data_IF_966609957927
#
_entry.id   IF_966609957927
#
_cell.length_a   1.000
_cell.length_b   1.000
_cell.length_c   1.000
_cell.angle_alpha   90.00
_cell.angle_beta   90.00
_cell.angle_gamma   90.00
#
_symmetry.space_group_name_H-M   'P 1'
#
loop_
_entity.id
_entity.type
_entity.pdbx_description
1 polymer ?
#
# COMPACT_ATOMS: atom_id res chain seq x y z
N UNK A 1 12.03 21.37 -36.32
CA UNK A 1 12.38 20.73 -36.77
C UNK A 1 12.20 19.66 -36.53
N UNK A 2 11.17 19.16 -36.63
CA UNK A 2 10.64 17.40 -35.95
C UNK A 2 11.04 16.20 -36.46
N UNK A 3 11.73 14.91 -35.83
CA UNK A 3 11.25 13.56 -36.25
C UNK A 3 11.56 13.22 -34.87
N UNK A 4 10.63 12.58 -34.08
CA UNK A 4 9.91 11.21 -34.52
C UNK A 4 10.61 9.89 -34.58
N UNK A 5 10.79 9.71 -33.19
CA UNK A 5 11.13 7.81 -32.91
C UNK A 5 9.76 7.26 -32.46
N UNK A 6 8.89 6.16 -33.59
CA UNK A 6 7.85 5.91 -33.31
C UNK A 6 7.53 4.91 -31.98
N UNK A 7 6.36 5.49 -31.72
CA UNK A 7 5.41 4.46 -30.77
C UNK A 7 4.57 3.87 -31.92
N UNK A 8 4.84 1.81 -31.56
CA UNK A 8 3.82 1.41 -31.35
C UNK A 8 4.50 0.26 -32.71
N UNK A 9 5.03 -0.98 -32.38
CA UNK A 9 3.85 -2.31 -32.87
C UNK A 9 4.09 -3.44 -31.84
N UNK A 10 2.89 -3.44 -31.33
CA UNK A 10 2.66 -4.85 -29.90
C UNK A 10 2.62 -5.63 -31.39
N UNK A 11 3.57 -6.62 -31.06
CA UNK A 11 2.58 -8.13 -31.63
C UNK A 11 3.01 -8.78 -30.74
N UNK A 12 1.47 -9.91 -29.95
CA UNK A 12 1.10 -10.22 -29.18
C UNK A 12 1.58 -12.18 -29.97
N UNK A 13 2.67 -12.29 -28.44
CA UNK A 13 2.83 -13.48 -28.45
C UNK A 13 2.91 -14.30 -27.02
N UNK A 14 1.63 -15.32 -26.65
CA UNK A 14 2.11 -16.39 -25.78
C UNK A 14 2.85 -16.82 -24.67
N UNK A 15 2.52 -16.70 -23.74
CA UNK A 15 3.28 -17.38 -22.24
C UNK A 15 4.22 -18.56 -23.11
N UNK A 16 5.34 -18.00 -22.25
CA UNK A 16 5.55 -19.42 -21.73
C UNK A 16 6.57 -19.08 -20.22
N UNK A 17 6.27 -19.39 -19.13
CA UNK A 17 6.97 -19.33 -17.56
C UNK A 17 8.91 -20.31 -18.19
N UNK A 18 9.68 -19.55 -17.99
CA UNK A 18 11.11 -19.90 -18.23
C UNK A 18 11.60 -19.94 -16.82
N UNK A 19 11.69 -20.78 -16.12
CA UNK A 19 12.70 -20.63 -15.06
C UNK A 19 14.15 -20.46 -15.50
N UNK A 20 14.87 -19.75 -15.08
CA UNK A 20 16.17 -19.11 -15.42
C UNK A 20 17.14 -20.21 -14.80
N UNK A 21 17.60 -21.28 -15.56
CA UNK A 21 19.29 -21.75 -15.26
C UNK A 21 20.04 -21.12 -15.97
N UNK A 22 21.17 -21.29 -15.12
CA UNK A 22 22.42 -20.51 -15.68
C UNK A 22 22.41 -21.81 -16.89
N UNK A 23 22.94 -20.55 -18.05
CA UNK A 23 23.13 -21.03 -19.66
C UNK A 23 24.50 -21.30 -19.61
N UNK A 24 24.22 -22.70 -19.93
CA UNK A 24 25.56 -23.32 -20.48
C UNK A 24 25.09 -23.17 -21.66
N UNK A 25 26.41 -22.66 -22.69
CA UNK A 25 27.04 -22.04 -23.77
C UNK A 25 28.09 -23.28 -24.10
N UNK A 26 27.66 -24.03 -24.87
CA UNK A 26 28.23 -25.26 -26.02
C UNK A 26 29.17 -24.68 -26.86
N UNK A 27 30.17 -24.74 -26.84
CA UNK A 27 31.22 -24.21 -27.60
C UNK A 27 31.44 -24.90 -29.38
N UNK A 28 31.10 -24.39 -30.51
CA UNK A 28 31.47 -24.62 -31.33
C UNK A 28 32.63 -23.95 -31.95
N UNK A 29 34.22 -24.92 -31.66
CA UNK A 29 35.09 -24.61 -32.11
C UNK A 29 35.09 -25.21 -33.54
N UNK A 30 35.39 -24.33 -34.70
CA UNK A 30 35.87 -24.71 -36.02
C UNK A 30 37.33 -24.67 -35.99
N UNK A 31 38.29 -25.40 -36.09
CA UNK A 31 39.59 -25.46 -35.91
C UNK A 31 40.20 -25.53 -37.87
N UNK A 32 39.21 -25.18 -38.55
CA UNK A 32 40.18 -24.62 -39.86
C UNK A 32 40.54 -23.85 -40.09
N UNK A 33 41.58 -23.09 -39.67
CA UNK A 33 42.44 -22.04 -40.05
C UNK A 33 43.65 -22.47 -40.71
N UNK A 34 44.17 -23.21 -41.20
CA UNK A 34 45.43 -23.59 -41.65
C UNK A 34 45.54 -24.23 -43.20
N UNK A 35 45.81 -23.26 -44.09
CA UNK A 35 46.03 -23.54 -45.11
C UNK A 35 47.24 -24.72 -45.74
N UNK A 36 46.88 -26.25 -46.24
CA UNK A 36 47.87 -26.61 -46.26
C UNK A 36 49.05 -26.52 -47.57
N UNK A 37 50.38 -26.06 -47.34
CA UNK A 37 51.19 -25.08 -48.00
C UNK A 37 51.86 -26.38 -48.87
N UNK A 38 51.76 -26.41 -49.89
CA UNK A 38 52.16 -27.85 -50.99
C UNK A 38 53.58 -27.14 -51.26
N UNK A 39 54.36 -28.11 -50.23
CA UNK A 39 55.65 -27.88 -50.48
C UNK A 39 56.33 -29.43 -51.02
N UNK A 40 56.60 -29.39 -52.33
CA UNK A 40 57.57 -30.45 -52.92
C UNK A 40 58.56 -29.95 -53.18
N UNK A 41 59.38 -29.15 -53.26
CA UNK A 41 60.72 -28.40 -53.69
C UNK A 41 61.45 -27.74 -52.38
N UNK A 42 61.56 -28.64 -51.69
CA UNK A 42 62.22 -27.54 -50.16
C UNK A 42 63.21 -28.63 -49.77
N UNK A 43 64.64 -28.60 -49.32
CA UNK A 43 65.37 -29.75 -49.04
C UNK A 43 65.01 -30.23 -47.37
N UNK A 44 64.99 -31.07 -47.33
CA UNK A 44 64.57 -32.60 -46.26
C UNK A 44 64.60 -31.68 -44.75
N UNK A 45 65.94 -30.54 -44.40
CA UNK A 45 66.15 -30.15 -43.22
C UNK A 45 65.28 -29.50 -43.52
N UNK A 46 64.59 -28.75 -44.36
CA UNK A 46 63.92 -27.24 -44.16
C UNK A 46 62.47 -27.78 -43.65
N UNK A 47 61.78 -28.90 -44.40
CA UNK A 47 60.46 -29.68 -44.22
C UNK A 47 60.58 -30.11 -42.73
N UNK A 48 61.77 -30.95 -42.09
CA UNK A 48 61.74 -31.36 -41.06
C UNK A 48 61.73 -29.68 -40.01
N UNK A 49 62.19 -28.54 -40.10
CA UNK A 49 61.82 -27.94 -39.29
C UNK A 49 60.67 -27.08 -39.67
N UNK A 50 60.44 -27.05 -40.65
CA UNK A 50 58.85 -26.47 -40.91
C UNK A 50 57.60 -27.18 -40.64
N UNK A 51 57.99 -28.92 -40.47
CA UNK A 51 56.93 -29.33 -39.88
C UNK A 51 56.96 -29.92 -38.69
N UNK A 52 57.93 -29.41 -37.77
CA UNK A 52 57.86 -29.21 -36.46
C UNK A 52 57.15 -27.71 -35.94
N UNK A 53 57.20 -26.95 -36.63
CA UNK A 53 57.28 -25.36 -36.57
C UNK A 53 55.78 -25.66 -36.89
N UNK A 54 54.81 -26.26 -37.37
CA UNK A 54 53.64 -26.21 -37.82
C UNK A 54 52.91 -27.71 -37.17
N UNK A 55 53.55 -28.59 -36.26
CA UNK A 55 52.85 -29.65 -35.68
C UNK A 55 52.83 -29.07 -33.67
N UNK A 56 54.23 -28.53 -33.78
CA UNK A 56 53.98 -28.43 -32.17
C UNK A 56 54.45 -26.88 -31.84
N UNK A 57 54.74 -26.09 -32.22
CA UNK A 57 55.21 -24.53 -32.16
C UNK A 57 53.89 -23.78 -32.20
N UNK A 58 53.26 -23.96 -33.34
CA UNK A 58 51.83 -22.89 -33.54
C UNK A 58 51.22 -23.24 -32.80
N UNK A 59 50.56 -24.99 -32.12
CA UNK A 59 49.63 -25.14 -31.43
C UNK A 59 49.93 -24.76 -30.19
N UNK A 60 50.96 -24.90 -30.08
CA UNK A 60 51.29 -24.46 -28.32
C UNK A 60 51.02 -22.88 -27.97
N UNK A 61 51.97 -22.15 -29.30
CA UNK A 61 51.80 -21.03 -29.24
C UNK A 61 50.28 -20.45 -28.94
N UNK A 62 49.37 -20.93 -29.99
CA UNK A 62 47.57 -20.82 -29.95
C UNK A 62 47.29 -20.62 -29.48
N UNK A 63 47.81 -21.85 -28.13
CA UNK A 63 46.91 -22.21 -26.83
C UNK A 63 47.51 -21.16 -25.78
N UNK A 64 48.95 -20.79 -25.66
CA UNK A 64 48.76 -20.21 -24.98
C UNK A 64 48.63 -18.40 -25.23
N UNK A 65 48.32 -18.07 -26.74
CA UNK A 65 47.48 -17.03 -26.45
C UNK A 65 45.74 -17.03 -25.77
N UNK A 66 45.10 -18.32 -26.81
CA UNK A 66 43.86 -18.88 -26.34
C UNK A 66 43.96 -18.06 -24.52
N UNK A 67 44.62 -18.75 -23.36
CA UNK A 67 44.81 -18.98 -22.20
C UNK A 67 45.15 -17.54 -21.70
N UNK A 68 45.96 -16.73 -22.03
CA UNK A 68 46.11 -15.25 -21.79
C UNK A 68 45.05 -14.39 -21.94
N UNK A 69 44.41 -14.71 -23.31
CA UNK A 69 42.99 -14.04 -23.64
C UNK A 69 41.57 -14.41 -22.96
N UNK A 70 41.46 -15.72 -22.09
CA UNK A 70 40.88 -16.18 -21.24
C UNK A 70 41.10 -15.50 -20.14
N UNK A 71 42.08 -15.71 -19.50
CA UNK A 71 42.77 -14.58 -18.50
C UNK A 71 41.97 -13.38 -18.42
N UNK A 72 42.12 -12.96 -19.77
CA UNK A 72 42.05 -11.47 -19.66
C UNK A 72 40.52 -10.90 -19.64
N UNK A 73 39.72 -11.82 -20.35
CA UNK A 73 38.26 -12.06 -20.15
C UNK A 73 37.53 -12.08 -18.91
N UNK A 74 38.20 -13.17 -18.07
CA UNK A 74 38.25 -12.96 -16.84
C UNK A 74 38.33 -11.41 -15.97
N UNK A 75 39.60 -11.13 -15.99
CA UNK A 75 40.22 -9.54 -15.53
C UNK A 75 39.23 -7.99 -16.44
N UNK A 76 38.43 -8.67 -17.27
CA UNK A 76 37.65 -7.41 -17.37
C UNK A 76 36.10 -7.74 -16.78
N UNK A 77 35.41 -9.39 -16.48
CA UNK A 77 34.68 -9.39 -15.92
C UNK A 77 34.65 -9.23 -14.54
N UNK A 78 36.06 -9.41 -13.88
CA UNK A 78 36.19 -8.93 -12.40
C UNK A 78 36.11 -6.94 -12.18
N UNK A 79 36.19 -6.33 -13.23
CA UNK A 79 36.78 -5.32 -13.46
C UNK A 79 34.79 -4.21 -13.35
N UNK A 80 34.05 -5.27 -14.05
CA UNK A 80 32.88 -5.03 -14.28
C UNK A 80 31.83 -5.28 -13.30
N UNK A 81 32.18 -6.64 -12.43
CA UNK A 81 31.70 -6.79 -10.87
C UNK A 81 32.42 -5.56 -10.06
N UNK A 82 33.42 -5.35 -10.22
CA UNK A 82 33.52 -4.15 -9.04
C UNK A 82 34.87 -5.04 -8.41
N UNK A 83 34.88 -6.58 -8.55
CA UNK A 83 36.11 -7.14 -7.84
C UNK A 83 37.38 -6.47 -7.89
N UNK A 84 38.27 -6.92 -6.44
CA UNK A 84 39.90 -6.52 -6.63
C UNK A 84 40.84 -7.01 -7.43
N UNK A 85 41.49 -5.96 -8.63
CA UNK A 85 42.17 -6.69 -9.34
C UNK A 85 43.34 -6.48 -8.46
N UNK A 86 44.61 -7.10 -9.05
CA UNK A 86 45.86 -7.23 -8.67
C UNK A 86 46.52 -6.62 -9.87
N UNK A 87 48.08 -6.29 -9.01
CA UNK A 87 48.51 -5.07 -9.85
C UNK A 87 49.51 -5.92 -11.03
N UNK A 88 49.05 -7.41 -11.31
CA UNK A 88 50.11 -8.24 -12.24
C UNK A 88 49.13 -8.77 -12.86
N UNK A 89 46.92 -8.24 -12.65
CA UNK A 89 46.09 -8.51 -13.82
C UNK A 89 45.80 -7.18 -14.25
N UNK A 90 45.93 -6.46 -13.16
CA UNK A 90 46.27 -4.66 -14.36
C UNK A 90 47.10 -4.48 -15.17
N UNK A 91 48.50 -4.82 -14.84
CA UNK A 91 49.48 -4.88 -15.89
C UNK A 91 49.44 -5.85 -17.49
N UNK A 92 48.44 -7.08 -17.16
CA UNK A 92 48.53 -7.80 -18.19
C UNK A 92 47.26 -7.31 -19.02
N UNK A 93 46.42 -6.73 -18.50
CA UNK A 93 45.02 -6.27 -19.10
C UNK A 93 45.22 -5.04 -20.04
N UNK A 94 46.12 -3.79 -19.35
CA UNK A 94 46.31 -2.70 -19.83
C UNK A 94 47.69 -2.63 -20.81
N UNK A 95 48.59 -3.97 -20.60
CA UNK A 95 49.30 -3.67 -21.78
C UNK A 95 49.56 -4.76 -22.73
N UNK A 96 48.57 -5.91 -22.44
CA UNK A 96 48.71 -6.75 -24.01
C UNK A 96 46.99 -6.71 -24.63
N UNK A 97 46.29 -6.61 -23.14
CA UNK A 97 44.90 -6.22 -23.57
C UNK A 97 44.29 -4.88 -23.59
N UNK A 98 44.11 -4.46 -24.27
CA UNK A 98 43.94 -2.62 -24.40
C UNK A 98 42.24 -2.89 -24.64
N UNK A 99 41.89 -3.79 -25.43
CA UNK A 99 40.38 -3.17 -26.17
C UNK A 99 39.62 -4.09 -25.31
N UNK A 100 39.81 -5.26 -24.76
CA UNK A 100 39.41 -6.20 -23.48
C UNK A 100 38.73 -5.01 -21.99
N UNK A 101 40.12 -3.99 -22.15
CA UNK A 101 39.64 -3.42 -20.89
C UNK A 101 38.65 -2.34 -20.98
N UNK A 102 39.16 -1.44 -22.26
CA UNK A 102 38.09 -0.47 -23.32
C UNK A 102 36.60 -1.12 -22.95
N UNK A 103 36.53 -2.47 -23.45
CA UNK A 103 34.98 -3.19 -23.11
C UNK A 103 34.80 -3.01 -21.86
N UNK A 104 35.55 -3.73 -21.10
CA UNK A 104 34.93 -3.31 -19.48
C UNK A 104 34.73 -1.93 -19.07
N UNK A 105 35.40 -0.97 -19.19
CA UNK A 105 35.02 0.34 -18.98
C UNK A 105 33.64 0.80 -19.70
N UNK A 106 33.42 0.11 -20.47
CA UNK A 106 32.55 1.12 -21.77
C UNK A 106 31.43 0.41 -20.90
N UNK A 107 31.41 -1.19 -20.66
CA UNK A 107 30.15 -1.39 -20.03
C UNK A 107 29.83 -1.21 -18.70
N UNK A 108 30.68 -0.95 -17.82
CA UNK A 108 30.87 -0.51 -16.62
C UNK A 108 29.72 0.99 -16.57
N UNK A 109 30.03 1.75 -17.78
CA UNK A 109 29.40 3.19 -17.81
C UNK A 109 27.84 2.74 -18.61
N UNK A 110 27.62 2.10 -19.38
CA UNK A 110 26.08 1.66 -20.24
C UNK A 110 25.69 0.50 -18.86
N UNK A 111 26.34 0.03 -18.13
CA UNK A 111 25.62 -0.60 -16.48
C UNK A 111 25.28 0.33 -15.70
N UNK A 112 25.51 1.46 -15.45
CA UNK A 112 25.01 2.20 -14.48
C UNK A 112 24.27 3.14 -15.06
N UNK A 113 23.82 3.26 -16.65
CA UNK A 113 22.70 4.10 -16.71
C UNK A 113 21.46 2.71 -16.99
N UNK A 114 21.46 1.30 -16.73
CA UNK A 114 21.12 0.46 -16.99
C UNK A 114 20.38 0.06 -15.30
N UNK A 115 21.26 0.48 -14.41
CA UNK A 115 21.25 0.10 -12.86
C UNK A 115 20.04 1.15 -12.81
N UNK A 116 19.97 2.52 -13.20
CA UNK A 116 19.03 3.64 -12.56
C UNK A 116 17.86 3.48 -13.18
N UNK A 117 17.66 2.54 -14.44
CA UNK A 117 16.96 2.22 -15.41
C UNK A 117 15.71 1.33 -14.42
N UNK A 118 16.85 0.11 -13.41
CA UNK A 118 16.14 -0.89 -12.98
C UNK A 118 15.67 -0.52 -11.44
N UNK A 119 16.16 0.64 -10.96
CA UNK A 119 16.05 1.21 -9.24
C UNK A 119 14.61 1.24 -9.58
N UNK A 120 13.79 1.93 -11.20
CA UNK A 120 12.74 2.91 -11.28
C UNK A 120 11.39 1.37 -11.52
N UNK A 121 12.30 0.35 -11.96
CA UNK A 121 10.94 -0.44 -12.13
C UNK A 121 10.06 -0.76 -11.16
N UNK A 122 9.13 -1.03 -10.89
CA UNK A 122 8.15 -1.26 -9.93
C UNK A 122 7.62 -2.29 -9.50
N UNK A 123 8.24 -3.78 -10.45
CA UNK A 123 8.14 -5.01 -10.39
C UNK A 123 8.80 -5.69 -10.26
N UNK A 124 9.22 -6.97 -10.43
CA UNK A 124 10.03 -8.08 -10.73
C UNK A 124 9.76 -8.44 -12.19
N UNK A 125 8.61 -8.58 -12.95
CA UNK A 125 8.50 -8.35 -14.13
C UNK A 125 9.07 -7.42 -15.15
N UNK A 126 8.97 -6.26 -14.57
CA UNK A 126 9.63 -5.22 -15.64
C UNK A 126 10.87 -4.85 -15.03
N UNK A 127 11.62 -5.24 -14.08
CA UNK A 127 13.28 -5.68 -14.13
C UNK A 127 13.72 -7.02 -15.35
N UNK A 128 12.59 -8.03 -14.94
CA UNK A 128 13.07 -8.85 -15.92
C UNK A 128 12.74 -8.95 -17.85
N UNK A 129 11.98 -7.84 -17.82
CA UNK A 129 11.40 -7.18 -19.47
C UNK A 129 12.78 -6.55 -19.56
N UNK A 130 13.22 -5.44 -18.88
CA UNK A 130 14.60 -4.68 -18.90
C UNK A 130 15.67 -5.85 -19.54
N UNK A 131 15.70 -6.84 -18.83
CA UNK A 131 17.21 -7.14 -18.71
C UNK A 131 17.18 -8.06 -19.46
N UNK A 132 15.44 -8.96 -19.90
CA UNK A 132 15.66 -9.53 -21.10
C UNK A 132 15.60 -8.85 -22.54
N UNK A 133 15.40 -7.71 -22.70
CA UNK A 133 15.75 -6.81 -23.52
C UNK A 133 17.13 -6.25 -24.01
N UNK A 134 18.12 -5.94 -22.65
CA UNK A 134 19.44 -5.84 -22.70
C UNK A 134 20.24 -6.78 -23.45
N UNK A 135 20.01 -8.15 -22.96
CA UNK A 135 20.62 -9.48 -22.94
C UNK A 135 20.30 -9.75 -25.17
N UNK A 136 19.04 -9.55 -25.11
CA UNK A 136 18.41 -9.95 -26.39
C UNK A 136 19.49 -8.98 -27.50
N UNK A 137 19.17 -7.59 -26.90
CA UNK A 137 20.43 -6.61 -28.01
C UNK A 137 21.46 -7.27 -27.73
N UNK A 138 22.74 -7.63 -26.86
CA UNK A 138 23.49 -7.77 -26.98
C UNK A 138 23.58 -9.46 -27.95
N UNK A 139 22.98 -10.20 -28.02
CA UNK A 139 22.68 -11.32 -28.10
C UNK A 139 22.81 -11.34 -30.03
N UNK A 140 21.91 -10.19 -30.44
CA UNK A 140 21.46 -9.30 -31.78
C UNK A 140 22.91 -8.92 -32.65
N UNK A 141 24.13 -7.97 -31.49
CA UNK A 141 25.27 -7.85 -31.89
C UNK A 141 26.22 -8.70 -32.29
N UNK A 142 26.34 -9.69 -31.12
CA UNK A 142 26.73 -10.80 -31.51
C UNK A 142 26.75 -11.81 -33.02
N UNK A 143 25.49 -12.01 -32.84
CA UNK A 143 24.97 -12.89 -34.10
C UNK A 143 25.38 -11.98 -35.32
N UNK A 144 25.21 -10.48 -35.40
CA UNK A 144 25.78 -9.93 -36.62
C UNK A 144 26.96 -9.73 -36.66
N UNK A 145 27.97 -10.20 -35.80
CA UNK A 145 29.36 -10.17 -35.43
C UNK A 145 29.60 -8.08 -35.44
N UNK A 146 29.09 -7.64 -34.77
CA UNK A 146 29.62 -6.15 -34.37
C UNK A 146 30.35 -5.97 -33.10
N UNK A 147 30.14 -7.22 -32.60
CA UNK A 147 31.16 -7.55 -31.28
C UNK A 147 31.31 -8.91 -31.16
N UNK A 148 32.43 -9.47 -30.40
CA UNK A 148 32.99 -10.44 -30.64
C UNK A 148 32.47 -11.11 -29.01
N UNK A 149 32.41 -12.63 -28.96
CA UNK A 149 32.21 -13.72 -27.45
C UNK A 149 32.45 -12.67 -26.61
N UNK A 150 33.98 -12.44 -26.44
CA UNK A 150 34.78 -11.83 -25.27
C UNK A 150 33.92 -10.75 -25.03
N UNK A 151 33.56 -9.49 -25.90
CA UNK A 151 33.08 -8.71 -25.51
C UNK A 151 31.15 -8.83 -25.15
N UNK A 152 30.82 -9.50 -25.47
CA UNK A 152 29.94 -10.77 -25.50
C UNK A 152 29.34 -10.91 -24.02
N UNK A 153 30.09 -11.59 -23.20
CA UNK A 153 30.45 -11.98 -22.31
C UNK A 153 30.92 -10.97 -21.06
N UNK A 154 31.69 -9.77 -21.95
CA UNK A 154 32.16 -8.99 -20.66
C UNK A 154 30.54 -7.53 -20.27
N UNK A 155 29.68 -7.99 -21.68
CA UNK A 155 28.91 -7.23 -21.59
C UNK A 155 27.48 -7.91 -20.42
N UNK A 156 27.26 -9.02 -21.10
CA UNK A 156 26.22 -9.95 -20.50
C UNK A 156 26.47 -10.12 -18.64
N UNK A 157 27.97 -10.07 -18.26
CA UNK A 157 28.40 -10.07 -16.88
C UNK A 157 27.66 -8.59 -16.35
N UNK A 158 27.88 -7.53 -16.60
CA UNK A 158 27.31 -5.93 -16.88
C UNK A 158 25.56 -6.26 -16.08
N UNK A 159 25.22 -6.82 -17.37
CA UNK A 159 23.37 -7.28 -16.84
C UNK A 159 23.21 -7.97 -15.91
N UNK A 160 24.03 -9.11 -15.66
CA UNK A 160 23.61 -9.57 -14.74
C UNK A 160 24.26 -8.75 -13.11
N UNK A 161 25.13 -8.43 -13.12
CA UNK A 161 25.75 -7.33 -11.59
C UNK A 161 24.62 -6.16 -11.83
N UNK A 162 24.29 -5.86 -12.67
CA UNK A 162 23.36 -4.80 -12.78
C UNK A 162 21.38 -5.23 -11.94
N UNK A 163 21.48 -6.44 -12.26
CA UNK A 163 19.89 -7.10 -12.02
C UNK A 163 20.54 -7.71 -10.54
N UNK A 164 21.65 -7.98 -10.16
CA UNK A 164 21.94 -8.29 -8.64
C UNK A 164 21.75 -6.83 -7.65
N UNK A 165 22.22 -5.85 -8.46
CA UNK A 165 22.46 -4.63 -7.42
C UNK A 165 20.90 -4.08 -7.23
N UNK A 166 20.47 -4.57 -8.37
CA UNK A 166 19.02 -3.78 -8.29
C UNK A 166 17.76 -4.79 -7.07
N UNK A 167 17.96 -6.22 -7.58
CA UNK A 167 17.30 -6.90 -6.58
C UNK A 167 17.54 -6.33 -5.08
N UNK A 168 19.41 -6.39 -4.61
CA UNK A 168 19.65 -6.10 -3.51
C UNK A 168 18.42 -4.98 -3.04
N UNK A 169 18.87 -3.57 -3.89
CA UNK A 169 18.52 -2.56 -3.08
C UNK A 169 16.97 -2.57 -2.98
N UNK A 170 15.98 -3.64 -3.61
CA UNK A 170 14.47 -3.69 -3.45
C UNK A 170 14.46 -4.18 -2.65
N UNK A 171 14.95 -5.19 -1.68
CA UNK A 171 15.19 -5.80 -1.04
C UNK A 171 15.18 -5.00 0.90
N UNK A 172 16.74 -4.33 0.55
CA UNK A 172 16.96 -3.43 1.21
C UNK A 172 15.68 -2.03 1.37
N UNK A 173 14.86 -1.74 0.39
CA UNK A 173 14.12 -0.91 0.67
C UNK A 173 12.22 -1.69 1.33
N UNK A 174 12.30 -2.46 0.46
CA UNK A 174 11.42 -3.13 1.65
C UNK A 174 11.08 -3.35 3.03
N UNK A 175 12.70 -3.46 3.25
CA UNK A 175 13.16 -3.66 4.66
C UNK A 175 12.85 -2.43 5.30
N UNK A 176 13.15 -0.83 4.86
CA UNK A 176 13.07 0.08 5.21
C UNK A 176 11.43 0.74 5.34
N UNK A 177 10.67 0.13 4.45
CA UNK A 177 9.45 0.45 4.07
C UNK A 177 8.40 -0.59 5.35
N UNK A 178 9.14 -1.69 6.18
CA UNK A 178 8.67 -2.20 7.10
C UNK A 178 8.80 -1.75 8.24
N UNK A 179 10.41 -1.22 8.36
CA UNK A 179 10.39 -0.80 9.53
C UNK A 179 9.71 0.47 9.71
N UNK A 180 9.60 1.43 8.69
CA UNK A 180 8.86 3.02 8.55
C UNK A 180 7.40 2.25 9.08
N UNK A 181 6.95 1.22 8.37
CA UNK A 181 5.03 1.21 8.66
C UNK A 181 5.53 0.87 10.04
N UNK A 182 6.35 -0.35 10.81
CA UNK A 182 6.46 -0.41 12.38
C UNK A 182 6.35 1.28 13.56
N UNK A 183 6.91 1.44 12.87
CA UNK A 183 6.77 3.21 13.29
C UNK A 183 5.82 3.86 13.45
N UNK A 184 4.49 4.23 12.76
CA UNK A 184 3.40 4.36 12.17
C UNK A 184 2.69 3.55 13.31
N UNK A 185 2.61 2.45 12.85
CA UNK A 185 2.10 1.42 13.91
C UNK A 185 2.02 1.60 15.86
N UNK A 186 3.01 2.12 16.22
CA UNK A 186 3.10 2.28 17.39
C UNK A 186 4.34 1.08 17.68
N UNK A 187 4.80 0.10 16.76
CA UNK A 187 5.36 -1.05 17.73
C UNK A 187 6.72 -0.10 17.68
N UNK A 188 7.45 -0.59 18.66
CA UNK A 188 9.40 -0.51 18.78
C UNK A 188 9.66 -0.98 17.42
N UNK A 189 10.51 -0.59 17.39
CA UNK A 189 11.73 -1.11 16.19
C UNK A 189 12.93 -1.42 17.16
N UNK A 190 13.57 -2.58 16.58
CA UNK A 190 14.91 -2.71 17.50
C UNK A 190 15.78 -2.00 17.00
N UNK A 191 17.06 -2.29 17.93
CA UNK A 191 18.40 -1.12 17.54
C UNK A 191 18.92 -1.61 16.26
N UNK A 192 18.63 -2.41 15.66
CA UNK A 192 19.44 -2.63 14.55
C UNK A 192 18.32 -2.02 13.51
N UNK A 193 17.54 -2.32 13.55
CA UNK A 193 16.50 -1.54 12.52
C UNK A 193 16.57 -0.49 12.63
N UNK A 194 17.13 0.66 13.30
CA UNK A 194 16.78 1.53 13.79
C UNK A 194 17.98 2.29 13.51
N UNK A 195 19.08 1.50 13.68
CA UNK A 195 20.64 1.73 12.71
C UNK A 195 20.54 1.30 11.00
N UNK A 196 19.49 0.64 10.94
CA UNK A 196 19.59 0.59 9.49
C UNK A 196 18.66 1.45 8.90
N UNK A 197 17.47 1.60 9.06
CA UNK A 197 17.39 3.04 8.43
C UNK A 197 17.78 4.36 8.90
N UNK A 198 18.42 4.59 9.57
CA UNK A 198 19.08 5.69 9.84
C UNK A 198 20.12 6.01 8.70
N UNK A 199 20.98 4.93 9.07
CA UNK A 199 21.94 5.32 7.97
C UNK A 199 21.81 4.86 6.43
N UNK A 200 20.96 4.12 6.53
CA UNK A 200 20.39 3.89 4.75
C UNK A 200 19.64 4.68 4.05
N UNK A 201 18.60 4.80 5.21
CA UNK A 201 17.17 5.43 4.16
C UNK A 201 16.61 6.47 5.01
N UNK A 202 17.36 7.82 5.94
CA UNK A 202 17.22 8.80 6.46
C UNK A 202 15.40 9.59 5.99
N UNK A 203 15.40 9.80 4.68
CA UNK A 203 14.49 10.25 4.17
C UNK A 203 12.83 9.58 4.95
N UNK A 204 13.29 8.07 4.55
CA UNK A 204 12.31 7.20 4.55
C UNK A 204 11.58 7.41 6.64
N UNK A 205 12.84 7.17 7.18
CA UNK A 205 12.36 7.66 8.57
C UNK A 205 11.71 8.98 8.72
N UNK A 206 12.13 9.83 8.00
CA UNK A 206 11.49 11.15 8.14
C UNK A 206 9.84 11.58 8.12
N UNK A 207 9.75 10.39 6.89
CA UNK A 207 8.18 10.14 6.00
C UNK A 207 7.52 9.60 7.58
N UNK A 208 8.04 8.68 7.62
CA UNK A 208 7.65 7.97 8.92
C UNK A 208 7.15 8.39 10.26
N UNK A 209 8.17 9.60 10.60
CA UNK A 209 8.24 10.12 11.81
C UNK A 209 7.10 11.50 11.72
N UNK A 210 6.86 11.79 10.49
CA UNK A 210 5.84 13.09 10.31
C UNK A 210 4.51 12.75 9.96
N UNK A 211 4.33 11.03 9.27
CA UNK A 211 3.19 10.25 9.81
C UNK A 211 2.44 9.92 10.74
N UNK A 212 3.60 9.63 11.61
CA UNK A 212 3.06 9.41 12.77
C UNK A 212 2.48 10.39 13.58
N UNK A 213 2.93 11.83 13.76
CA UNK A 213 2.77 12.97 14.26
C UNK A 213 1.58 12.99 13.35
N UNK A 214 1.28 13.43 12.16
CA UNK A 214 -0.13 13.09 11.33
C UNK A 214 -1.32 12.74 12.29
N UNK A 215 -0.94 11.11 11.98
CA UNK A 215 -2.01 10.16 12.73
C UNK A 215 -2.30 10.24 13.82
N UNK A 216 -1.25 10.91 14.85
CA UNK A 216 -1.92 11.66 16.27
C UNK A 216 -2.27 12.45 16.25
N UNK A 217 -2.56 13.22 15.61
CA UNK A 217 -3.62 14.83 14.78
C UNK A 217 -4.68 13.60 15.29
N UNK A 218 -5.02 13.25 13.83
CA UNK A 218 -6.15 12.72 12.78
C UNK A 218 -6.94 11.91 14.40
N UNK A 219 -6.11 10.98 14.83
CA UNK A 219 -6.61 10.53 16.24
C UNK A 219 -7.25 10.90 17.34
N UNK A 220 -6.84 12.51 17.86
CA UNK A 220 -7.52 13.39 18.37
C UNK A 220 -8.82 14.13 17.69
N UNK A 221 -8.77 14.36 16.61
CA UNK A 221 -9.31 14.79 15.70
C UNK A 221 -11.15 14.03 16.02
N UNK A 222 -10.31 12.92 15.61
CA UNK A 222 -11.51 11.28 15.38
C UNK A 222 -12.64 11.42 16.91
N UNK A 223 -11.68 11.63 18.10
CA UNK A 223 -11.87 11.43 19.26
C UNK A 223 -13.22 12.84 19.65
N UNK A 224 -12.88 13.80 18.53
CA UNK A 224 -13.55 15.15 18.62
C UNK A 224 -14.59 14.46 18.56
N UNK A 225 -14.95 13.79 17.27
CA UNK A 225 -16.63 13.69 16.49
C UNK A 225 -17.87 13.28 17.41
N UNK A 226 -18.79 14.13 17.09
CA UNK A 226 -19.88 13.83 17.86
C UNK A 226 -20.88 12.50 17.67
N UNK A 227 -20.83 11.97 15.97
CA UNK A 227 -21.35 11.32 15.16
C UNK A 227 -20.61 10.22 14.11
N UNK A 228 -21.13 9.34 13.94
CA UNK A 228 -20.15 8.20 13.30
C UNK A 228 -20.40 8.64 11.92
N UNK A 229 -20.81 9.28 11.06
CA UNK A 229 -20.86 9.76 9.68
C UNK A 229 -19.89 10.49 9.97
N UNK A 230 -19.42 11.88 11.08
CA UNK A 230 -18.42 12.98 11.77
C UNK A 230 -17.37 11.79 11.12
N UNK A 231 -16.91 11.03 11.79
CA UNK A 231 -15.77 9.58 11.73
C UNK A 231 -15.79 9.43 10.76
N UNK A 232 -16.60 8.81 9.61
CA UNK A 232 -16.60 8.34 8.24
C UNK A 232 -16.22 9.35 7.52
N UNK A 233 -16.27 10.39 7.62
CA UNK A 233 -16.35 11.47 6.45
C UNK A 233 -14.86 11.80 6.55
N UNK A 234 -14.44 12.28 8.01
CA UNK A 234 -13.30 12.19 8.40
C UNK A 234 -11.95 11.38 7.70
N UNK A 235 -12.27 10.28 8.39
CA UNK A 235 -10.96 9.38 7.68
C UNK A 235 -11.69 8.74 6.24
N UNK A 236 -12.43 9.37 5.11
CA UNK A 236 -12.80 9.01 3.62
C UNK A 236 -11.50 10.35 2.90
N UNK A 237 -12.32 11.99 3.82
CA UNK A 237 -11.23 12.84 2.89
C UNK A 237 -9.86 12.34 3.22
N UNK A 238 -9.03 11.98 4.22
CA UNK A 238 -8.17 11.66 4.79
C UNK A 238 -7.84 10.32 3.81
N UNK A 239 -8.07 9.38 3.63
CA UNK A 239 -7.31 8.44 2.61
C UNK A 239 -7.88 8.96 0.91
N UNK A 240 -8.75 9.75 0.51
CA UNK A 240 -8.87 10.24 -0.53
C UNK A 240 -7.41 11.17 -0.88
N UNK A 241 -7.25 11.79 0.36
CA UNK A 241 -5.92 13.05 0.00
C UNK A 241 -4.98 12.04 -0.30
N UNK A 242 -4.89 11.17 0.64
CA UNK A 242 -3.64 10.13 -0.12
C UNK A 242 -3.28 9.52 -1.19
N UNK A 243 -4.98 8.73 -1.78
CA UNK A 243 -4.66 8.28 -3.13
C UNK A 243 -4.79 9.32 -4.23
N UNK A 244 -5.22 10.82 -4.05
CA UNK A 244 -4.89 11.72 -4.89
C UNK A 244 -3.68 12.38 -5.20
N UNK A 245 -2.96 12.21 -3.69
CA UNK A 245 -1.60 12.91 -4.13
C UNK A 245 -0.71 12.11 -4.83
N UNK A 246 -1.14 10.40 -4.40
CA UNK A 246 -0.32 9.36 -5.17
C UNK A 246 -0.26 9.12 -6.63
N UNK A 247 -1.47 9.55 -6.95
CA UNK A 247 -2.23 9.15 -8.16
C UNK A 247 -1.51 10.69 -9.29
N UNK A 248 -0.93 11.81 -8.60
CA UNK A 248 -0.98 12.85 -9.24
C UNK A 248 0.81 12.56 -9.02
N UNK A 249 1.32 12.08 -8.00
CA UNK A 249 2.65 11.67 -8.10
C UNK A 249 3.62 12.80 -7.28
N UNK A 250 2.69 13.25 -6.55
CA UNK A 250 2.96 14.26 -5.44
C UNK A 250 3.73 13.59 -4.07
N UNK A 251 3.67 12.00 -4.12
CA UNK A 251 3.99 12.03 -2.78
C UNK A 251 4.65 10.34 -3.59
N UNK A 252 5.66 10.04 -2.93
CA UNK A 252 6.45 8.67 -3.81
C UNK A 252 5.20 7.33 -3.63
N UNK A 253 5.42 6.36 -3.75
CA UNK A 253 4.96 4.68 -3.64
C UNK A 253 4.87 4.48 -2.12
N UNK A 254 6.09 4.73 -1.59
CA UNK A 254 6.37 4.18 -0.20
C UNK A 254 6.15 5.01 0.39
N UNK A 255 6.15 6.65 0.62
CA UNK A 255 5.31 7.11 1.37
C UNK A 255 4.19 7.02 1.56
N UNK A 256 2.94 6.66 0.13
CA UNK A 256 1.55 5.95 0.52
C UNK A 256 1.41 4.98 1.08
N UNK A 257 2.31 3.87 0.78
CA UNK A 257 1.84 3.11 1.66
C UNK A 257 1.98 2.75 2.95
N UNK A 258 3.24 3.60 3.62
CA UNK A 258 3.46 4.44 4.96
C UNK A 258 2.25 5.28 5.29
N UNK A 259 1.47 5.92 5.24
CA UNK A 259 0.09 6.96 5.19
C UNK A 259 -1.06 5.99 5.18
N UNK A 260 -1.35 4.98 4.18
CA UNK A 260 -2.48 4.20 4.82
C UNK A 260 -2.04 2.80 5.67
N UNK A 261 -0.95 2.62 5.72
CA UNK A 261 -0.86 2.23 7.21
C UNK A 261 -1.16 2.41 8.06
N UNK A 262 -0.80 3.73 8.45
CA UNK A 262 -0.98 4.94 9.46
C UNK A 262 -2.68 4.65 9.18
N UNK A 263 -3.25 5.30 8.30
CA UNK A 263 -4.88 5.04 8.36
C UNK A 263 -5.24 3.98 8.76
N UNK A 264 -4.85 2.25 8.78
CA UNK A 264 -5.50 1.39 9.34
C UNK A 264 -5.93 1.45 10.87
N UNK A 265 -4.44 2.01 11.35
CA UNK A 265 -4.81 1.97 12.77
C UNK A 265 -5.97 3.32 13.39
N UNK A 266 -5.69 4.17 12.71
CA UNK A 266 -6.95 5.74 12.88
C UNK A 266 -8.18 4.30 12.53
N UNK A 267 -9.07 3.90 11.35
CA UNK A 267 -9.87 3.14 11.46
C UNK A 267 -10.50 2.10 12.52
N UNK A 268 -9.11 1.63 13.18
CA UNK A 268 -9.41 0.48 13.99
C UNK A 268 -9.57 1.08 15.57
N UNK A 269 -9.17 2.51 15.53
CA UNK A 269 -9.69 3.29 16.37
C UNK A 269 -10.77 3.59 16.60
N UNK A 270 -11.79 4.15 15.51
CA UNK A 270 -13.13 4.10 15.02
C UNK A 270 -13.72 3.15 15.33
N UNK A 271 -13.33 1.86 15.06
CA UNK A 271 -14.15 1.15 15.29
C UNK A 271 -14.58 0.20 16.44
N UNK A 272 -12.92 0.66 17.53
CA UNK A 272 -13.44 0.74 18.51
C UNK A 272 -14.04 1.93 19.55
N UNK A 273 -13.83 3.12 19.62
CA UNK A 273 -14.98 3.79 19.97
C UNK A 273 -16.48 3.53 19.45
N UNK A 274 -16.93 3.28 18.29
CA UNK A 274 -18.25 2.80 17.76
C UNK A 274 -18.42 1.92 19.12
N UNK A 275 -17.61 0.89 19.15
CA UNK A 275 -18.35 -0.51 20.21
C UNK A 275 -18.28 0.46 21.68
N UNK A 276 -17.36 1.03 22.02
CA UNK A 276 -17.52 1.78 23.51
C UNK A 276 -18.92 2.85 23.64
N UNK A 277 -19.15 3.22 22.76
CA UNK A 277 -20.03 4.34 22.43
C UNK A 277 -21.41 3.37 22.45
N UNK A 278 -21.57 1.79 21.98
CA UNK A 278 -22.83 1.34 21.50
C UNK A 278 -22.88 0.69 23.58
N UNK A 279 -21.68 0.07 23.97
CA UNK A 279 -21.72 -0.39 24.87
C UNK A 279 -22.15 0.96 26.36
N UNK A 280 -22.15 2.25 26.12
CA UNK A 280 -22.56 3.03 27.30
C UNK A 280 -23.77 2.98 26.54
N UNK A 281 -24.20 3.09 25.34
CA UNK A 281 -25.17 3.66 25.67
C UNK A 281 -26.48 2.42 25.77
N UNK A 282 -25.76 0.90 25.82
CA UNK A 282 -27.11 -0.21 26.80
C UNK A 282 -26.55 0.29 28.25
N UNK A 283 -25.43 0.64 28.79
CA UNK A 283 -25.39 1.51 30.39
C UNK A 283 -26.25 1.97 31.01
N UNK A 284 -26.46 3.15 29.59
CA UNK A 284 -27.63 3.91 30.06
C UNK A 284 -29.11 3.41 30.44
N UNK A 285 -29.42 2.40 29.29
CA UNK A 285 -30.47 1.99 29.38
C UNK A 285 -31.10 0.97 30.78
N UNK A 286 -29.71 0.36 31.12
CA UNK A 286 -30.00 -0.46 32.49
C UNK A 286 -30.58 0.67 33.60
N UNK A 287 -29.94 1.70 33.24
CA UNK A 287 -30.01 3.21 34.24
C UNK A 287 -31.44 3.64 34.51
N UNK A 288 -31.80 3.92 33.26
CA UNK A 288 -32.97 3.98 32.74
C UNK A 288 -34.36 3.12 33.24
N UNK A 289 -34.05 1.80 33.22
CA UNK A 289 -34.71 0.80 33.88
C UNK A 289 -34.97 0.44 35.04
N UNK A 290 -33.73 1.53 36.11
CA UNK A 290 -33.84 1.16 37.36
C UNK A 290 -32.49 -0.06 37.29
N UNK A 291 -31.76 -0.65 36.33
CA UNK A 291 -31.31 -2.08 36.25
C UNK A 291 -30.25 -1.57 37.11
N UNK A 292 -29.21 -3.06 38.14
CA UNK A 292 -28.33 -2.51 39.57
C UNK A 292 -27.52 -2.90 38.44
N UNK A 293 -26.23 -1.58 38.23
CA UNK A 293 -25.14 -1.70 37.16
C UNK A 293 -23.72 -2.73 37.70
N UNK A 294 -23.10 -3.64 36.97
CA UNK A 294 -22.14 -4.27 37.29
C UNK A 294 -20.96 -2.97 38.17
N UNK A 295 -20.30 -3.87 38.73
CA UNK A 295 -18.57 -3.03 39.17
C UNK A 295 -17.91 -2.38 37.82
N UNK A 296 -18.17 -3.64 36.90
CA UNK A 296 -16.96 -3.45 35.40
C UNK A 296 -17.53 -1.92 34.74
N UNK A 297 -18.95 -2.06 34.76
CA UNK A 297 -20.07 -0.92 34.00
C UNK A 297 -20.25 0.61 34.79
N UNK A 298 -19.89 0.50 35.92
CA UNK A 298 -19.70 1.43 36.77
C UNK A 298 -18.46 2.21 36.22
N UNK A 299 -17.38 1.36 36.53
CA UNK A 299 -16.18 1.89 35.96
C UNK A 299 -15.85 2.45 34.94
N UNK A 300 -16.56 1.45 33.48
CA UNK A 300 -16.35 2.01 32.23
C UNK A 300 -16.67 3.52 32.26
N UNK A 301 -17.94 3.62 32.78
CA UNK A 301 -19.14 4.71 32.16
C UNK A 301 -18.15 5.74 33.31
N UNK A 302 -17.55 5.76 34.31
CA UNK A 302 -16.49 6.78 35.43
C UNK A 302 -15.51 7.07 34.65
N UNK A 303 -14.78 6.39 33.86
CA UNK A 303 -13.75 6.37 32.93
C UNK A 303 -13.56 6.78 32.07
N UNK A 304 -14.82 6.56 31.37
CA UNK A 304 -15.00 7.11 29.75
C UNK A 304 -16.03 7.76 29.62
N UNK A 305 -17.65 7.63 29.82
CA UNK A 305 -18.27 8.38 30.04
C UNK A 305 -19.25 9.30 30.81
N UNK A 306 -18.22 9.75 31.68
CA UNK A 306 -18.69 10.32 32.90
C UNK A 306 -20.19 10.98 33.38
N UNK A 307 -20.10 11.54 31.95
CA UNK A 307 -21.86 12.36 31.89
C UNK A 307 -22.76 11.70 31.98
N UNK A 308 -22.60 10.30 31.37
CA UNK A 308 -23.96 9.05 30.93
C UNK A 308 -24.89 9.15 32.66
N UNK A 309 -24.45 9.00 33.72
CA UNK A 309 -25.15 8.99 34.71
C UNK A 309 -25.98 9.97 34.70
N UNK A 310 -25.21 11.54 34.93
CA UNK A 310 -26.08 12.46 34.73
C UNK A 310 -27.22 12.66 34.08
N UNK A 311 -26.74 12.81 32.29
CA UNK A 311 -27.80 12.78 31.58
C UNK A 311 -28.87 11.84 31.86
N UNK A 312 -28.87 10.38 32.12
CA UNK A 312 -29.67 9.36 32.24
C UNK A 312 -30.87 10.10 33.32
N UNK A 313 -30.36 10.59 34.67
CA UNK A 313 -30.72 10.56 35.81
C UNK A 313 -31.85 12.28 35.12
N UNK A 314 -31.12 13.04 34.55
CA UNK A 314 -31.86 14.06 34.21
C UNK A 314 -33.06 13.82 33.73
N UNK A 315 -32.47 12.91 32.94
CA UNK A 315 -33.98 12.56 32.16
C UNK A 315 -35.05 11.63 32.56
N UNK A 316 -34.66 11.11 33.46
CA UNK A 316 -35.38 10.31 34.64
C UNK A 316 -36.24 11.12 34.72
N UNK A 317 -35.79 12.07 35.88
CA UNK A 317 -36.54 13.58 36.70
C UNK A 317 -37.60 14.02 35.44
N UNK A 318 -37.03 14.54 34.15
CA UNK A 318 -37.99 15.21 33.07
C UNK A 318 -39.00 14.03 32.90
N UNK A 319 -38.92 12.94 33.12
CA UNK A 319 -39.93 11.91 32.31
C UNK A 319 -40.91 11.63 33.42
N UNK A 320 -40.73 11.64 34.74
CA UNK A 320 -41.57 12.25 36.05
C UNK A 320 -42.62 12.84 35.57
N UNK A 321 -41.83 14.02 35.03
CA UNK A 321 -42.87 15.74 34.82
C UNK A 321 -43.87 14.95 34.09
N UNK A 322 -42.59 14.62 32.87
CA UNK A 322 -44.02 14.68 31.82
C UNK A 322 -44.97 13.36 31.55
N UNK A 323 -44.67 12.48 32.76
CA UNK A 323 -45.84 11.38 32.99
C UNK A 323 -46.97 11.94 33.92
N UNK A 324 -46.72 13.09 34.43
CA UNK A 324 -47.90 13.70 35.34
C UNK A 324 -48.84 14.23 34.71
N UNK A 325 -48.18 15.02 33.61
CA UNK A 325 -48.69 15.74 32.39
C UNK A 325 -49.67 14.77 31.92
N UNK A 326 -49.17 14.03 31.35
CA UNK A 326 -49.86 12.90 30.50
C UNK A 326 -50.50 12.38 30.95
N UNK A 327 -50.88 12.41 32.34
CA UNK A 327 -52.06 11.50 33.16
C UNK A 327 -52.97 12.76 33.36
N UNK A 328 -52.59 14.15 33.31
CA UNK A 328 -53.69 15.01 33.94
C UNK A 328 -54.45 15.39 32.55
N UNK A 329 -53.81 14.94 30.87
CA UNK A 329 -54.85 14.97 29.74
C UNK A 329 -56.17 14.40 29.55
N UNK A 330 -57.10 15.04 29.48
CA UNK A 330 -58.09 14.50 29.05
C UNK A 330 -58.55 13.61 28.00
N UNK A 331 -57.93 13.75 27.05
CA UNK A 331 -57.86 13.29 25.14
C UNK A 331 -57.04 12.14 24.99
N UNK A 332 -57.10 11.40 24.56
CA UNK A 332 -55.79 10.83 23.61
C UNK A 332 -55.18 11.50 22.70
N UNK A 333 -55.89 12.34 22.14
CA UNK A 333 -55.77 13.78 21.38
C UNK A 333 -54.26 14.64 21.66
N UNK A 334 -54.46 15.26 23.15
CA UNK A 334 -54.08 15.69 23.72
C UNK A 334 -52.99 15.61 24.30
N UNK A 335 -52.91 13.91 24.74
CA UNK A 335 -51.50 13.00 25.35
C UNK A 335 -50.84 13.21 23.50
N UNK A 336 -51.16 12.80 22.22
CA UNK A 336 -50.00 12.99 21.32
C UNK A 336 -49.85 14.18 21.24
N UNK A 337 -50.27 15.36 21.36
CA UNK A 337 -49.82 16.39 21.13
C UNK A 337 -48.16 16.61 22.36
N UNK A 338 -49.02 16.60 23.31
CA UNK A 338 -47.77 16.69 24.62
C UNK A 338 -46.83 16.13 24.06
N UNK A 339 -47.11 14.50 23.83
CA UNK A 339 -45.66 13.60 23.48
C UNK A 339 -44.67 14.25 21.73
N UNK A 340 -45.81 14.50 20.55
CA UNK A 340 -45.17 15.04 19.65
C UNK A 340 -44.55 16.26 19.74
N UNK A 341 -44.70 17.38 20.66
CA UNK A 341 -44.10 18.69 20.99
C UNK A 341 -42.94 18.76 21.71
N UNK A 342 -42.52 17.42 22.74
CA UNK A 342 -41.17 17.12 23.11
C UNK A 342 -40.47 16.26 22.41
N UNK A 343 -40.36 16.13 21.23
CA UNK A 343 -40.29 14.80 20.36
C UNK A 343 -39.61 16.64 19.24
N UNK A 344 -40.36 17.02 18.73
CA UNK A 344 -40.34 17.88 17.84
C UNK A 344 -39.29 19.34 18.95
N UNK A 345 -39.38 19.47 19.99
CA UNK A 345 -38.37 20.02 20.48
C UNK A 345 -36.69 19.45 20.49
N UNK A 346 -36.63 18.15 21.17
CA UNK A 346 -35.53 17.80 21.04
C UNK A 346 -34.83 17.43 19.72
N UNK A 347 -35.54 17.18 19.07
CA UNK A 347 -35.10 17.20 17.45
C UNK A 347 -34.31 18.65 16.86
N UNK A 348 -35.57 19.97 17.35
CA UNK A 348 -34.30 20.37 16.89
C UNK A 348 -33.31 21.37 17.50
N UNK A 349 -33.53 20.92 19.34
CA UNK A 349 -32.17 21.29 19.85
C UNK A 349 -30.83 20.24 19.33
N UNK A 350 -31.60 19.09 18.86
CA UNK A 350 -30.17 18.00 18.34
C UNK A 350 -29.58 18.63 17.03
N UNK A 351 -30.25 19.00 16.17
CA UNK A 351 -29.90 19.76 15.27
C UNK A 351 -29.13 21.22 15.32
N UNK A 352 -29.37 21.73 15.91
CA UNK A 352 -28.72 23.32 17.05
C UNK A 352 -27.45 22.82 17.42
N UNK A 353 -27.64 21.30 17.73
CA UNK A 353 -26.17 20.98 18.42
C UNK A 353 -26.30 20.90 20.15
N UNK A 354 -27.44 21.48 20.65
CA UNK A 354 -27.59 21.78 21.85
C UNK A 354 -27.63 20.74 22.78
N UNK A 355 -28.17 19.75 22.24
CA UNK A 355 -27.93 18.00 22.92
C UNK A 355 -27.78 17.24 22.24
N UNK A 356 -26.51 16.50 22.77
CA UNK A 356 -25.82 15.25 22.26
C UNK A 356 -26.08 14.11 21.23
N UNK A 357 -26.18 12.97 20.61
CA UNK A 357 -26.42 11.89 20.27
C UNK A 357 -26.94 11.45 21.48
N UNK A 358 -26.11 11.16 22.22
CA UNK A 358 -26.47 10.30 23.76
C UNK A 358 -27.45 11.03 24.41
N UNK A 359 -27.65 12.04 24.96
CA UNK A 359 -29.07 12.67 25.31
C UNK A 359 -29.91 12.38 24.35
N UNK A 360 -30.02 12.72 23.20
CA UNK A 360 -31.27 12.25 22.47
C UNK A 360 -31.52 10.79 22.51
N UNK A 361 -30.33 10.18 22.49
CA UNK A 361 -31.10 8.51 22.58
C UNK A 361 -31.72 8.38 23.45
N UNK A 362 -31.09 8.70 24.97
CA UNK A 362 -31.95 8.47 25.88
C UNK A 362 -32.99 8.98 26.72
N UNK A 363 -33.05 10.32 25.82
CA UNK A 363 -34.70 11.03 25.82
C UNK A 363 -35.65 10.19 25.31
N UNK A 364 -35.16 9.39 24.06
CA UNK A 364 -35.97 8.69 23.53
C UNK A 364 -36.60 7.56 23.59
N UNK A 365 -35.74 7.49 24.04
CA UNK A 365 -35.90 5.59 24.87
C UNK A 365 -36.94 5.95 26.15
N UNK A 366 -36.88 7.16 26.89
CA UNK A 366 -37.77 7.48 27.79
C UNK A 366 -39.54 7.55 27.39
N UNK A 367 -39.23 8.23 26.56
CA UNK A 367 -40.65 8.73 25.68
C UNK A 367 -41.27 7.48 25.24
N UNK A 368 -40.66 6.39 24.81
CA UNK A 368 -41.35 5.04 23.72
C UNK A 368 -41.72 4.51 25.12
N UNK A 369 -41.18 4.24 26.34
CA UNK A 369 -41.92 3.39 27.60
C UNK A 369 -42.97 4.30 27.76
N UNK A 370 -43.14 6.04 27.80
CA UNK A 370 -44.55 6.92 28.40
C UNK A 370 -45.18 6.46 27.33
N UNK A 371 -44.92 5.97 26.39
CA UNK A 371 -45.78 5.87 24.90
C UNK A 371 -46.82 3.93 25.44
N UNK A 372 -45.94 2.96 25.89
CA UNK A 372 -46.35 2.00 26.11
C UNK A 372 -46.96 2.14 27.65
N UNK A 373 -46.56 2.83 28.38
CA UNK A 373 -47.21 2.93 29.60
C UNK A 373 -48.60 3.85 29.30
N UNK A 374 -48.52 4.67 28.37
CA UNK A 374 -50.01 5.13 28.20
C UNK A 374 -51.40 4.12 27.43
N UNK A 375 -50.43 3.34 26.46
CA UNK A 375 -51.18 2.41 25.61
C UNK A 375 -51.91 1.42 26.66
N UNK A 376 -50.92 0.78 28.10
CA UNK A 376 -51.16 0.29 28.79
C UNK A 376 -52.07 0.18 29.64
N UNK A 377 -52.44 1.95 30.01
CA UNK A 377 -53.11 2.62 30.97
C UNK A 377 -54.61 2.53 30.06
N UNK A 378 -54.50 3.00 29.10
CA UNK A 378 -55.49 3.38 27.89
C UNK A 378 -56.22 2.25 27.25
N UNK A 379 -56.23 1.12 27.32
CA UNK A 379 -56.53 -0.16 26.04
C UNK A 379 -57.79 -0.18 26.11
N UNK A 380 -58.98 0.56 26.87
CA UNK A 380 -60.08 0.70 26.50
C UNK A 380 -60.98 1.67 25.46
N UNK A 381 -59.91 2.67 24.98
CA UNK A 381 -60.03 3.18 23.85
C UNK A 381 -59.47 2.90 22.48
N UNK A 382 -60.71 2.22 21.38
CA UNK A 382 -60.63 1.98 20.55
C UNK A 382 -60.09 3.04 19.56
N UNK A 383 -58.96 3.19 19.47
CA UNK A 383 -58.70 4.32 18.37
C UNK A 383 -56.91 4.12 17.70
N UNK A 384 -56.27 4.86 16.78
CA UNK A 384 -55.36 3.71 15.78
C UNK A 384 -54.16 3.78 16.62
N UNK A 385 -53.24 3.19 16.48
CA UNK A 385 -51.92 2.48 17.11
C UNK A 385 -51.17 3.23 16.30
N UNK A 386 -50.14 3.71 17.21
CA UNK A 386 -48.88 4.58 17.00
C UNK A 386 -47.76 3.69 16.36
N UNK A 387 -47.58 3.04 15.31
CA UNK A 387 -46.61 1.61 15.24
C UNK A 387 -45.17 3.09 15.07
N UNK A 388 -44.81 3.04 15.88
CA UNK A 388 -43.05 3.54 15.89
C UNK A 388 -42.50 2.20 15.44
N UNK A 389 -41.67 2.03 15.10
CA UNK A 389 -40.77 0.63 14.96
C UNK A 389 -39.40 1.17 15.98
N UNK A 390 -39.40 0.11 17.35
CA UNK A 390 -37.87 0.86 18.30
C UNK A 390 -36.73 0.45 16.96
N UNK A 391 -36.85 -0.16 16.28
CA UNK A 391 -35.01 -0.77 15.12
C UNK A 391 -35.01 0.28 14.29
N UNK A 392 -36.12 1.33 13.88
CA UNK A 392 -35.40 2.56 13.38
C UNK A 392 -34.52 3.24 13.76
N UNK A 393 -34.41 3.36 15.02
CA UNK A 393 -33.26 4.67 15.64
C UNK A 393 -31.98 3.39 16.34
N UNK A 394 -32.40 2.20 16.17
CA UNK A 394 -31.58 1.18 16.77
C UNK A 394 -31.22 0.57 15.50
N UNK A 395 -31.21 0.67 14.33
CA UNK A 395 -30.30 0.14 12.92
C UNK A 395 -29.76 0.99 12.29
N UNK A 396 -28.22 0.85 12.24
CA UNK A 396 -27.84 1.89 11.48
C UNK A 396 -27.85 2.24 9.83
N UNK A 397 -27.16 3.22 9.78
CA UNK A 397 -27.44 3.79 8.11
C UNK A 397 -28.78 4.86 8.29
N UNK A 398 -27.99 6.28 7.39
CA UNK A 398 -28.58 7.35 6.74
C UNK A 398 -29.90 7.47 7.48
N UNK A 399 -29.56 8.56 8.66
CA UNK A 399 -30.81 9.35 8.89
C UNK A 399 -31.60 9.98 8.10
N UNK A 400 -30.99 9.90 6.95
CA UNK A 400 -30.91 11.38 5.58
C UNK A 400 -31.71 9.96 4.87
N UNK A 401 -31.43 8.97 4.34
CA UNK A 401 -32.33 8.13 3.62
C UNK A 401 -33.80 7.37 4.25
N UNK A 402 -33.83 7.54 5.32
CA UNK A 402 -35.62 7.50 6.00
C UNK A 402 -36.31 8.37 6.15
N UNK A 403 -35.71 9.66 6.29
CA UNK A 403 -36.26 11.27 6.24
C UNK A 403 -36.53 11.95 4.46
N UNK A 404 -36.00 11.14 3.77
CA UNK A 404 -36.25 11.44 2.32
C UNK A 404 -37.05 10.01 1.90
N UNK A 405 -37.08 9.25 2.28
CA UNK A 405 -38.26 8.52 1.94
C UNK A 405 -39.75 9.10 2.59
N UNK A 406 -39.95 9.23 4.07
CA UNK A 406 -40.92 9.73 4.45
C UNK A 406 -41.44 11.01 3.63
N UNK A 407 -40.42 12.02 3.29
CA UNK A 407 -40.93 13.05 2.54
C UNK A 407 -40.95 12.69 1.13
N UNK A 408 -40.93 11.72 0.49
CA UNK A 408 -41.48 11.11 -1.40
C UNK A 408 -42.83 10.17 -1.08
N UNK A 409 -43.17 9.34 0.78
CA UNK A 409 -44.45 9.52 0.76
C UNK A 409 -45.52 10.00 0.62
N UNK A 410 -45.02 11.33 1.95
CA UNK A 410 -46.05 12.52 1.70
C UNK A 410 -46.29 12.93 0.60
N UNK A 411 -45.37 13.25 -0.33
CA UNK A 411 -45.54 14.08 -1.79
C UNK A 411 -46.30 13.47 -2.32
N UNK A 412 -46.23 12.12 -2.44
CA UNK A 412 -46.88 10.68 -2.93
C UNK A 412 -48.40 10.60 -3.12
N UNK A 413 -48.77 10.50 -1.27
CA UNK A 413 -50.03 10.82 -1.00
C UNK A 413 -50.99 12.34 -1.36
N UNK A 414 -49.64 13.02 -1.15
CA UNK A 414 -50.36 14.63 -1.46
C UNK A 414 -51.15 14.39 -2.92
N UNK A 415 -50.29 13.80 -3.84
CA UNK A 415 -50.43 13.82 -5.28
C UNK A 415 -51.69 13.32 -5.12
N UNK A 416 -51.62 11.99 -4.76
CA UNK A 416 -52.70 11.24 -4.90
C UNK A 416 -54.69 11.89 -4.57
N UNK A 417 -53.96 12.28 -3.10
CA UNK A 417 -55.25 13.00 -3.01
C UNK A 417 -55.83 14.11 -3.13
N UNK A 418 -55.11 14.67 -4.45
CA UNK A 418 -55.37 15.64 -5.27
C UNK A 418 -55.95 15.16 -6.77
N UNK A 419 -55.60 13.90 -6.99
CA UNK A 419 -56.45 13.01 -8.01
C UNK A 419 -57.86 12.54 -8.11
N UNK A 420 -57.73 12.25 -6.98
CA UNK A 420 -59.66 11.67 -6.14
C UNK A 420 -60.11 13.15 -5.93
#
# INVERSE_FOLDING_TARGET
MINNINNNSYNKDTYSKLDVKPIDVTLHTENDLLPEANIKDSPKEEQGKLNKVQSEEVPSFLKKIKEEMQDAELIAIKMVKGEKITREELRLINTRYPDIKKTAEQSIKEYTDLKEVLKNCNTEEEMQQVISSAIKNIKSMLSRGSISDIQAKIKISAVEEALKSSKKFQSELKKAEVIAIKIVKGSKPTADELRFINEKYPDIKSVAEKVESEQIYLKEELKGCKTDNERQKLISNAIRDVEDKSKAGLISKTEAKIKMSAMEEVIKLSKNIKKEEHRSDLIATKILKGDKLTKNELRFINEKYPDIKKIAQKSIDHYRDLREEIINCKTSKDRQQVLSNVIEDLEYKFKKGIVSQSELKIAMIIIEELKKDDERINNNQKDPKLILNPYAYLNSGSFLEKLIAIVIILVAVNIFLRFL
#
